data_IF_242115816470
#
_entry.id   IF_242115816470
#
_cell.length_a   1.000
_cell.length_b   1.000
_cell.length_c   1.000
_cell.angle_alpha   90.00
_cell.angle_beta   90.00
_cell.angle_gamma   90.00
#
_symmetry.space_group_name_H-M   'P 1'
#
loop_
_entity.id
_entity.type
_entity.pdbx_description
1 polymer ?
#
# COMPACT_ATOMS: atom_id res chain seq x y z
N UNK A 1 -48.96 13.69 -0.94
CA UNK A 1 -47.87 13.12 0.06
C UNK A 1 -46.20 13.69 0.32
N UNK A 2 -46.15 14.73 1.51
CA UNK A 2 -44.84 15.80 0.85
C UNK A 2 -43.50 14.50 1.92
N UNK A 3 -42.48 13.88 1.07
CA UNK A 3 -41.66 13.71 2.13
C UNK A 3 -41.15 14.51 2.66
N UNK A 4 -41.34 14.42 4.37
CA UNK A 4 -40.91 15.49 5.62
C UNK A 4 -39.31 15.58 4.98
N UNK A 5 -38.77 17.10 5.20
CA UNK A 5 -37.84 17.32 5.06
C UNK A 5 -36.56 16.31 5.76
N UNK A 6 -37.05 15.93 6.93
CA UNK A 6 -36.31 15.16 7.56
C UNK A 6 -35.91 13.79 6.66
N UNK A 7 -36.40 13.39 5.86
CA UNK A 7 -36.20 12.31 5.70
C UNK A 7 -35.24 11.87 4.57
N UNK A 8 -35.16 12.89 3.98
CA UNK A 8 -33.84 13.39 2.75
C UNK A 8 -32.85 14.03 3.28
N UNK A 9 -32.60 14.56 4.61
CA UNK A 9 -31.98 14.25 5.06
C UNK A 9 -31.03 13.73 5.49
N UNK A 10 -31.82 12.91 6.36
CA UNK A 10 -31.26 11.41 7.51
C UNK A 10 -30.34 10.83 7.00
N UNK A 11 -30.40 10.41 5.52
CA UNK A 11 -29.63 9.49 4.66
C UNK A 11 -28.17 10.18 4.88
N UNK A 12 -27.94 11.68 4.19
CA UNK A 12 -26.85 11.89 4.18
C UNK A 12 -26.42 12.09 5.75
N UNK A 13 -26.95 13.14 6.52
CA UNK A 13 -26.55 12.88 7.84
C UNK A 13 -25.44 11.77 8.39
N UNK A 14 -26.25 10.48 8.14
CA UNK A 14 -25.53 9.23 8.37
C UNK A 14 -24.19 8.96 7.95
N UNK A 15 -24.31 9.19 6.33
CA UNK A 15 -23.41 9.36 5.61
C UNK A 15 -22.35 10.18 5.84
N UNK A 16 -22.53 11.00 6.17
CA UNK A 16 -21.37 12.07 6.96
C UNK A 16 -20.95 11.77 8.19
N UNK A 17 -21.60 11.37 9.30
CA UNK A 17 -21.25 11.16 9.83
C UNK A 17 -20.24 9.69 9.79
N UNK A 18 -20.76 8.97 9.12
CA UNK A 18 -19.57 7.68 8.91
C UNK A 18 -18.25 7.84 8.50
N UNK A 19 -18.30 9.06 6.97
CA UNK A 19 -17.17 9.71 7.00
C UNK A 19 -16.53 10.56 7.77
N UNK A 20 -17.16 11.00 8.83
CA UNK A 20 -16.28 12.09 9.53
C UNK A 20 -15.45 10.42 10.61
N UNK A 21 -16.46 9.28 11.00
CA UNK A 21 -16.05 8.26 12.43
C UNK A 21 -14.72 7.75 11.48
N UNK A 22 -14.57 7.42 10.10
CA UNK A 22 -13.86 6.87 9.35
C UNK A 22 -12.74 7.54 9.14
N UNK A 23 -12.33 8.71 8.67
CA UNK A 23 -11.31 9.69 9.13
C UNK A 23 -10.50 9.67 10.33
N UNK A 24 -11.50 10.10 11.16
CA UNK A 24 -11.28 10.32 13.02
C UNK A 24 -10.03 9.12 13.18
N UNK A 25 -11.08 7.70 13.07
CA UNK A 25 -10.10 6.16 12.91
C UNK A 25 -8.42 6.46 12.56
N UNK A 26 -8.50 6.98 10.54
CA UNK A 26 -7.76 7.02 10.19
C UNK A 26 -6.74 7.62 10.74
N UNK A 27 -6.84 8.78 11.26
CA UNK A 27 -6.32 9.80 11.69
C UNK A 27 -4.94 9.30 12.87
N UNK A 28 -6.46 8.75 14.05
CA UNK A 28 -6.00 8.10 15.03
C UNK A 28 -4.53 7.42 14.67
N UNK A 29 -4.71 6.47 14.05
CA UNK A 29 -3.76 6.08 13.48
C UNK A 29 -2.60 6.18 13.10
N UNK A 30 -2.64 7.29 12.00
CA UNK A 30 -1.60 8.10 11.65
C UNK A 30 -0.99 8.47 12.54
N UNK A 31 -1.45 9.30 13.81
CA UNK A 31 -0.73 9.56 14.30
C UNK A 31 -0.11 8.65 15.82
N UNK A 32 -0.57 7.57 15.90
CA UNK A 32 -0.19 6.09 16.58
C UNK A 32 1.00 6.07 16.10
N UNK A 33 1.19 5.51 14.88
CA UNK A 33 2.17 4.90 13.61
C UNK A 33 3.21 6.30 13.40
N UNK A 34 3.36 7.31 13.32
CA UNK A 34 4.30 8.53 13.45
C UNK A 34 4.99 8.86 14.65
N UNK A 35 4.45 8.51 15.35
CA UNK A 35 4.71 8.60 17.15
C UNK A 35 6.18 7.08 17.21
N UNK A 36 5.25 6.32 16.77
CA UNK A 36 5.97 4.41 17.10
C UNK A 36 7.24 4.73 16.07
N UNK A 37 7.35 5.41 14.46
CA UNK A 37 8.19 5.12 13.98
C UNK A 37 8.74 6.51 13.83
N UNK A 38 8.91 7.37 14.59
CA UNK A 38 10.10 8.43 15.27
C UNK A 38 10.09 9.58 13.83
N UNK A 39 9.09 10.51 13.35
CA UNK A 39 8.61 10.92 12.17
C UNK A 39 9.30 10.15 10.52
N UNK A 40 9.69 9.01 10.29
CA UNK A 40 10.08 8.42 9.01
C UNK A 40 8.72 8.59 7.88
N UNK A 41 7.72 8.94 8.21
CA UNK A 41 6.45 8.59 7.59
C UNK A 41 5.57 10.13 7.11
N UNK A 42 5.50 9.70 5.58
CA UNK A 42 4.99 10.36 5.01
C UNK A 42 4.03 11.53 5.66
N UNK A 43 3.52 12.60 4.87
CA UNK A 43 2.70 13.78 5.25
C UNK A 43 1.25 12.78 5.75
N UNK A 44 0.30 13.51 6.66
CA UNK A 44 -1.18 12.82 6.50
C UNK A 44 -2.13 12.97 5.62
N UNK A 45 -1.72 13.47 4.44
CA UNK A 45 -2.48 13.76 2.86
C UNK A 45 -2.48 12.50 2.45
N UNK A 46 -0.86 12.33 2.05
CA UNK A 46 -0.46 10.81 1.90
C UNK A 46 -0.64 9.63 2.39
N UNK A 47 -1.05 9.73 3.43
CA UNK A 47 -1.66 8.64 4.09
C UNK A 47 -3.41 8.31 4.12
N UNK A 48 -3.96 9.48 4.24
CA UNK A 48 -5.29 9.32 3.94
C UNK A 48 -5.19 9.30 2.53
N UNK A 49 -4.87 9.94 1.00
CA UNK A 49 -4.90 9.50 -0.33
C UNK A 49 -4.69 7.71 -0.25
N UNK A 50 -3.58 7.29 0.52
CA UNK A 50 -3.47 6.41 0.28
C UNK A 50 -4.48 5.02 0.73
N UNK A 51 -5.56 5.29 1.57
CA UNK A 51 -6.77 4.35 2.02
C UNK A 51 -8.02 5.04 1.25
N UNK A 52 -7.83 6.00 0.72
CA UNK A 52 -8.88 6.21 -0.44
C UNK A 52 -8.52 5.41 -1.93
N UNK A 53 -7.42 5.17 -2.18
CA UNK A 53 -7.03 4.72 -3.46
C UNK A 53 -6.65 3.50 -2.99
N UNK A 54 -6.99 2.85 -1.75
CA UNK A 54 -6.43 1.14 -1.74
C UNK A 54 -7.13 0.15 -2.19
N UNK A 55 -8.85 0.56 -2.69
CA UNK A 55 -9.22 -0.51 -2.99
C UNK A 55 -8.94 -0.38 -4.76
N UNK A 56 -8.38 0.62 -5.52
CA UNK A 56 -8.19 1.05 -6.78
C UNK A 56 -6.57 -0.13 -7.10
N UNK A 57 -5.57 0.54 -6.02
CA UNK A 57 -4.29 -0.12 -6.01
C UNK A 57 -4.57 -2.00 -5.83
N UNK A 58 -5.34 -1.99 -5.31
CA UNK A 58 -5.78 -4.12 -4.89
C UNK A 58 -6.37 -4.32 -6.40
N UNK A 59 -7.12 -3.81 -6.92
CA UNK A 59 -7.78 -4.40 -7.77
C UNK A 59 -6.72 -3.54 -9.32
N UNK A 60 -5.37 -3.08 -9.09
CA UNK A 60 -4.37 -2.67 -10.37
C UNK A 60 -3.57 -4.17 -9.94
N UNK A 61 -3.14 -4.90 -8.41
CA UNK A 61 -2.39 -5.50 -8.17
C UNK A 61 -2.83 -6.67 -8.57
N UNK A 62 -4.36 -7.24 -8.01
CA UNK A 62 -4.98 -8.79 -8.49
C UNK A 62 -4.92 -8.42 -10.01
N UNK A 63 -4.67 -7.03 -11.04
CA UNK A 63 -5.26 -7.78 -12.46
C UNK A 63 -4.22 -7.63 -12.88
N UNK A 64 -2.98 -7.44 -11.91
CA UNK A 64 -1.56 -7.23 -12.67
C UNK A 64 -0.89 -8.75 -13.27
N UNK A 65 -0.99 -9.19 -14.70
CA UNK A 65 -0.49 -10.52 -14.75
C UNK A 65 1.20 -10.69 -14.16
N UNK A 66 1.60 -11.85 -14.10
CA UNK A 66 2.44 -12.00 -12.81
C UNK A 66 3.77 -12.38 -14.21
N UNK A 67 3.23 -12.88 -15.47
CA UNK A 67 3.92 -12.97 -16.82
C UNK A 67 4.71 -11.60 -17.25
N UNK A 68 3.78 -10.74 -17.52
CA UNK A 68 4.23 -9.20 -17.35
C UNK A 68 5.04 -8.82 -16.96
N UNK A 69 4.94 -8.76 -15.59
CA UNK A 69 5.76 -7.88 -14.35
C UNK A 69 7.16 -8.54 -14.63
N UNK A 70 7.40 -10.39 -14.32
CA UNK A 70 8.73 -10.86 -14.83
C UNK A 70 9.16 -10.71 -16.04
N UNK A 71 8.35 -10.50 -17.23
CA UNK A 71 9.08 -10.30 -18.37
C UNK A 71 9.38 -8.62 -18.60
N UNK A 72 8.99 -7.68 -17.83
CA UNK A 72 9.51 -6.22 -17.42
C UNK A 72 10.74 -6.48 -16.69
N UNK A 73 10.87 -7.23 -15.52
CA UNK A 73 12.03 -7.48 -14.81
C UNK A 73 13.32 -7.40 -15.76
N UNK A 74 12.94 -8.77 -16.37
CA UNK A 74 14.14 -9.32 -17.39
C UNK A 74 14.53 -8.19 -18.50
N UNK A 75 13.41 -7.81 -19.03
CA UNK A 75 14.12 -6.65 -20.07
C UNK A 75 14.52 -5.21 -19.73
N UNK A 76 14.28 -5.26 -18.24
CA UNK A 76 15.01 -4.00 -17.24
C UNK A 76 16.51 -4.52 -16.96
N UNK A 77 16.87 -5.78 -17.63
CA UNK A 77 18.35 -6.47 -17.52
C UNK A 77 18.43 -6.96 -16.16
N UNK A 78 17.21 -6.97 -15.52
CA UNK A 78 17.73 -7.72 -14.54
C UNK A 78 18.18 -9.34 -14.53
N UNK A 79 19.07 -9.72 -13.38
CA UNK A 79 19.98 -11.02 -14.04
C UNK A 79 19.94 -11.75 -12.44
N UNK A 80 20.46 -12.95 -12.46
CA UNK A 80 20.82 -13.92 -11.23
C UNK A 80 22.38 -12.81 -11.14
N UNK A 81 22.22 -12.81 -9.52
CA UNK A 81 23.19 -11.97 -9.05
C UNK A 81 23.62 -10.61 -8.85
N UNK A 82 22.31 -10.27 -9.69
CA UNK A 82 22.20 -8.69 -9.37
C UNK A 82 21.83 -8.12 -8.12
N UNK A 83 21.77 -7.14 -7.92
CA UNK A 83 21.48 -5.94 -6.64
C UNK A 83 19.81 -5.51 -7.28
N UNK A 84 18.81 -5.77 -6.78
CA UNK A 84 17.80 -4.53 -7.45
C UNK A 84 17.08 -3.99 -6.30
N UNK A 85 16.80 -2.62 -6.76
CA UNK A 85 16.35 -1.37 -5.93
C UNK A 85 14.89 -1.33 -6.41
N UNK A 86 13.91 -1.18 -5.49
CA UNK A 86 12.39 -0.65 -5.86
C UNK A 86 11.74 0.24 -4.74
N UNK A 87 11.71 1.22 -4.88
CA UNK A 87 10.48 2.44 -4.08
C UNK A 87 9.03 1.82 -4.61
N UNK A 88 8.30 2.33 -3.43
CA UNK A 88 7.04 1.77 -3.23
C UNK A 88 6.53 0.45 -3.92
N UNK A 89 6.85 -0.61 -2.99
CA UNK A 89 7.08 -2.43 -2.90
C UNK A 89 5.72 -2.63 -2.61
N UNK A 90 4.70 -2.16 -2.68
CA UNK A 90 3.01 -2.15 -2.48
C UNK A 90 2.85 -3.63 -1.61
N UNK A 91 2.00 -4.08 -2.60
CA UNK A 91 1.63 -5.44 -2.11
C UNK A 91 3.13 -6.41 -2.08
N UNK A 92 4.07 -6.09 -2.29
CA UNK A 92 5.54 -7.05 -3.07
C UNK A 92 5.48 -7.97 -3.49
N UNK A 93 4.50 -8.01 -5.05
CA UNK A 93 4.36 -8.58 -6.13
C UNK A 93 5.54 -8.89 -6.71
N UNK A 94 6.12 -7.30 -7.23
CA UNK A 94 7.16 -6.91 -7.98
C UNK A 94 8.36 -7.94 -7.36
N UNK A 95 9.10 -7.25 -5.97
CA UNK A 95 10.54 -7.58 -5.19
C UNK A 95 10.41 -9.01 -5.48
N UNK A 96 9.16 -9.73 -4.93
CA UNK A 96 9.03 -11.73 -5.12
C UNK A 96 9.52 -11.87 -5.95
N UNK A 97 9.10 -11.41 -7.21
CA UNK A 97 9.26 -11.82 -8.24
C UNK A 97 10.74 -11.80 -8.67
N UNK A 98 11.00 -10.59 -8.53
CA UNK A 98 12.91 -10.19 -8.89
C UNK A 98 13.94 -10.97 -7.46
N UNK A 99 13.31 -10.88 -6.41
CA UNK A 99 14.00 -12.23 -5.49
C UNK A 99 14.33 -13.82 -6.57
N UNK A 100 13.21 -14.08 -7.16
CA UNK A 100 13.48 -15.58 -7.51
C UNK A 100 14.50 -14.84 -8.93
N UNK A 101 14.43 -14.16 -9.48
CA UNK A 101 15.23 -14.04 -10.56
C UNK A 101 16.84 -13.26 -10.14
N UNK A 102 17.35 -12.57 -9.03
CA UNK A 102 18.44 -12.81 -8.88
C UNK A 102 19.06 -13.65 -7.88
N UNK A 103 18.13 -14.71 -7.48
CA UNK A 103 18.64 -15.96 -7.05
C UNK A 103 19.12 -15.54 -5.55
N UNK A 104 20.00 -16.91 -4.98
CA UNK A 104 20.66 -16.96 -3.76
C UNK A 104 21.68 -15.43 -3.59
N UNK A 105 22.30 -15.44 -5.04
CA UNK A 105 23.62 -14.77 -4.99
C UNK A 105 23.04 -13.28 -4.98
N UNK A 106 21.96 -12.95 -5.03
CA UNK A 106 21.39 -11.65 -5.45
C UNK A 106 20.94 -10.78 -4.31
N UNK A 107 20.65 -9.43 -4.10
CA UNK A 107 19.94 -8.53 -3.41
C UNK A 107 19.03 -8.05 -3.67
N UNK A 108 17.52 -7.98 -2.98
CA UNK A 108 16.62 -7.02 -3.06
C UNK A 108 16.51 -6.21 -1.76
N UNK A 109 16.32 -4.77 -2.86
CA UNK A 109 16.12 -3.20 -1.52
C UNK A 109 14.69 -2.54 -1.85
N UNK A 110 13.98 -3.01 -0.79
CA UNK A 110 12.40 -3.21 -1.20
C UNK A 110 12.21 -1.93 -0.22
N UNK A 111 11.78 -0.71 -0.36
CA UNK A 111 11.43 0.54 0.00
C UNK A 111 10.21 1.37 0.00
N UNK A 112 9.61 1.36 0.99
CA UNK A 112 8.59 1.75 1.29
C UNK A 112 8.23 2.71 2.01
N UNK A 113 7.14 4.07 2.06
CA UNK A 113 7.20 4.92 2.77
C UNK A 113 5.49 4.95 3.83
N UNK A 114 4.87 3.64 3.68
CA UNK A 114 3.74 3.02 4.25
C UNK A 114 4.19 2.41 5.62
N UNK A 115 3.91 2.92 6.30
CA UNK A 115 4.41 1.50 8.30
C UNK A 115 3.64 0.32 7.80
N UNK A 116 2.35 0.32 6.90
CA UNK A 116 1.50 -1.05 7.05
C UNK A 116 2.30 -1.90 6.13
N UNK A 117 2.74 -1.62 4.80
CA UNK A 117 3.34 -2.25 3.87
C UNK A 117 4.57 -2.67 3.98
N UNK A 118 5.36 -1.89 4.88
CA UNK A 118 6.74 -2.73 5.69
C UNK A 118 6.20 -4.02 6.69
N UNK A 119 5.38 -3.30 7.80
CA UNK A 119 5.18 -4.72 8.85
C UNK A 119 4.74 -5.94 7.81
N UNK A 120 3.64 -5.51 6.87
CA UNK A 120 2.82 -6.67 6.22
C UNK A 120 4.14 -8.06 5.80
N UNK A 121 4.90 -6.99 5.00
CA UNK A 121 6.08 -7.92 4.47
C UNK A 121 7.04 -8.26 4.73
N UNK A 122 7.72 -7.31 6.15
CA UNK A 122 8.82 -7.96 6.65
C UNK A 122 8.95 -9.19 7.32
N UNK A 123 8.00 -10.41 7.55
CA UNK A 123 8.16 -11.59 7.35
C UNK A 123 8.65 -12.36 6.40
N UNK A 124 8.33 -11.60 5.53
CA UNK A 124 8.74 -12.65 4.03
C UNK A 124 10.13 -11.94 3.57
N UNK A 125 11.05 -11.02 4.36
CA UNK A 125 12.07 -10.85 3.91
C UNK A 125 13.33 -10.98 4.73
N UNK A 126 13.01 -11.55 6.06
CA UNK A 126 14.15 -11.56 7.62
C UNK A 126 14.58 -13.24 6.91
N UNK A 127 14.69 -13.91 5.91
CA UNK A 127 14.54 -15.37 5.71
C UNK A 127 15.62 -15.24 4.38
N UNK A 128 16.22 -14.51 4.01
CA UNK A 128 16.96 -14.87 2.84
C UNK A 128 18.54 -14.49 3.25
#
# INVERSE_FOLDING_TARGET
MQADVWQKYEVLFWVLTGIFVYLLILTIIYLVLKTAFHKKLGGIGLYLSYFFLFPLLLLGEITAYPRRRKMWLIRSGLKEGHSYLEEGIGLGTSPILASRIVGAKGRIYALDNHPLQIILLKPYWVKT
#
